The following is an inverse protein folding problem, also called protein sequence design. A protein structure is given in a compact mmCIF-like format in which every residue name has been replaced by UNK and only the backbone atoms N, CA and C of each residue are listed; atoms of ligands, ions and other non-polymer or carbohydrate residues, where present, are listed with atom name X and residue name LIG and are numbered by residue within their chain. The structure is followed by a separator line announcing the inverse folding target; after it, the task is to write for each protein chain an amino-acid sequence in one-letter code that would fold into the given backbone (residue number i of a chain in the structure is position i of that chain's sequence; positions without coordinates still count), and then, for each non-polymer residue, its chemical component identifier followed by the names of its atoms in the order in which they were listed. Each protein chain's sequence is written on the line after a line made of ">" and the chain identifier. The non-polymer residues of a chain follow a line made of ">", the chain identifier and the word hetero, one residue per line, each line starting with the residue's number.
data_IF_262804219806
#
_entry.id   IF_262804219806
#
_cell.length_a   1.000
_cell.length_b   1.000
_cell.length_c   1.000
_cell.angle_alpha   90.00
_cell.angle_beta   90.00
_cell.angle_gamma   90.00
#
_symmetry.space_group_name_H-M   'P 1'
#
loop_
_entity.id
_entity.type
_entity.pdbx_description
1 polymer ?
#
# COMPACT_ATOMS: atom_id res chain seq x y z
N UNK A 1 -6.39 -2.25 14.91
CA UNK A 1 -4.67 -2.33 15.24
C UNK A 1 -3.60 -3.58 16.18
N UNK A 2 -4.52 -4.39 17.37
CA UNK A 2 -4.01 -5.62 18.08
C UNK A 2 -2.94 -6.58 17.46
N UNK A 3 -3.18 -6.93 15.90
CA UNK A 3 -2.89 -7.30 15.28
C UNK A 3 -1.44 -7.11 14.72
N UNK A 4 -0.96 -6.10 14.91
CA UNK A 4 0.13 -5.61 13.78
C UNK A 4 1.12 -5.71 15.10
N UNK A 5 2.63 -6.66 15.06
CA UNK A 5 3.83 -6.24 15.47
C UNK A 5 5.04 -5.40 15.15
N UNK A 6 4.57 -4.98 14.26
CA UNK A 6 5.80 -4.07 13.69
C UNK A 6 5.23 -2.68 12.64
N UNK A 7 5.77 -1.93 12.32
CA UNK A 7 5.19 -0.71 11.60
C UNK A 7 6.76 -0.62 10.57
N UNK A 8 6.06 0.25 9.09
CA UNK A 8 6.77 0.22 8.03
C UNK A 8 6.91 1.66 7.82
N UNK A 9 7.61 2.58 7.96
CA UNK A 9 7.39 3.90 7.70
C UNK A 9 7.40 4.33 6.41
N UNK A 10 5.99 4.99 5.98
CA UNK A 10 6.58 6.10 4.39
C UNK A 10 7.41 6.49 3.98
N UNK A 11 7.77 7.46 3.04
CA UNK A 11 9.05 7.91 2.48
C UNK A 11 10.00 7.69 3.05
N UNK A 12 10.38 6.68 2.86
CA UNK A 12 12.24 5.83 2.94
C UNK A 12 13.04 5.37 1.98
N UNK A 13 13.89 5.69 2.26
CA UNK A 13 14.71 5.35 0.71
C UNK A 13 15.65 3.20 1.10
N UNK A 14 14.93 2.48 0.75
CA UNK A 14 14.75 1.58 0.60
C UNK A 14 15.18 0.73 -0.68
N UNK A 15 16.31 0.15 -1.13
CA UNK A 15 16.55 -0.38 -2.15
C UNK A 15 15.88 0.68 -3.12
N UNK A 16 15.63 1.80 -3.17
CA UNK A 16 14.75 2.85 -4.10
C UNK A 16 13.68 3.73 -3.40
N UNK A 17 13.47 4.91 -3.87
CA UNK A 17 12.46 5.47 -2.79
C UNK A 17 11.15 4.80 -2.70
N UNK A 18 10.39 5.00 -1.48
CA UNK A 18 9.23 3.98 -1.30
C UNK A 18 8.13 5.33 -0.33
N UNK A 19 7.56 6.16 -1.28
CA UNK A 19 6.33 6.27 -0.66
C UNK A 19 5.04 5.56 0.00
N UNK A 20 5.60 4.82 0.59
CA UNK A 20 4.40 4.26 1.09
C UNK A 20 5.45 3.46 2.23
N UNK A 21 4.49 3.17 3.63
CA UNK A 21 4.83 2.64 4.56
C UNK A 21 4.43 0.91 4.69
N UNK A 22 3.72 0.31 5.70
CA UNK A 22 3.24 -0.87 5.48
C UNK A 22 2.97 -1.18 7.36
N UNK A 23 2.21 -2.70 7.26
CA UNK A 23 1.80 -3.11 8.87
C UNK A 23 2.58 -4.64 8.79
N UNK A 24 3.36 -4.88 9.75
CA UNK A 24 3.71 -6.12 10.35
C UNK A 24 2.74 -7.13 11.03
N UNK A 25 2.62 -8.35 10.45
CA UNK A 25 1.61 -9.32 11.12
C UNK A 25 2.22 -10.89 11.86
N UNK A 26 3.90 -10.29 12.13
CA UNK A 26 4.71 -11.79 12.30
C UNK A 26 4.00 -12.70 12.93
N UNK A 27 3.07 -12.28 14.06
CA UNK A 27 2.18 -13.44 14.92
C UNK A 27 1.12 -14.15 14.26
N UNK A 28 0.85 -13.97 12.90
CA UNK A 28 -0.53 -14.58 12.47
C UNK A 28 -0.67 -15.15 10.97
N UNK A 29 -1.23 -16.07 11.03
CA UNK A 29 -1.24 -16.77 9.84
C UNK A 29 -1.66 -15.14 8.74
N UNK A 30 -1.16 -15.99 7.38
CA UNK A 30 -1.44 -14.77 6.20
C UNK A 30 -3.25 -14.48 6.14
N UNK A 31 -4.04 -15.82 6.14
CA UNK A 31 -5.30 -15.68 5.93
C UNK A 31 -6.25 -15.17 7.16
N UNK A 32 -5.58 -15.33 7.60
CA UNK A 32 -6.51 -13.98 9.44
C UNK A 32 -5.91 -12.51 9.50
N UNK A 33 -5.41 -12.46 7.89
CA UNK A 33 -5.25 -10.70 7.90
C UNK A 33 -6.48 -10.10 6.37
N UNK A 34 -7.22 -10.02 7.02
CA UNK A 34 -8.68 -9.09 6.12
C UNK A 34 -8.37 -7.77 5.31
N UNK A 35 -8.41 -7.39 4.71
CA UNK A 35 -8.08 -5.75 3.95
C UNK A 35 -9.22 -5.20 3.67
N UNK A 36 -9.85 -4.27 4.22
CA UNK A 36 -11.24 -3.41 4.24
C UNK A 36 -10.64 -2.17 3.44
N UNK A 37 -11.44 -1.92 2.80
CA UNK A 37 -11.27 -0.21 2.22
C UNK A 37 -11.58 1.06 3.52
N UNK A 38 -10.26 1.71 3.47
CA UNK A 38 -10.50 2.30 4.69
C UNK A 38 -11.37 3.82 4.96
N UNK A 39 -11.90 3.94 3.58
CA UNK A 39 -13.22 5.02 3.24
C UNK A 39 -13.23 4.77 1.84
N UNK A 40 -14.80 4.98 1.04
CA UNK A 40 -15.20 5.04 0.20
C UNK A 40 -14.59 4.99 -1.07
N UNK A 41 -13.97 4.59 -2.36
CA UNK A 41 -13.19 5.04 -3.38
C UNK A 41 -13.71 3.97 -4.58
N UNK A 42 -12.49 4.59 -5.60
CA UNK A 42 -12.72 4.11 -7.21
C UNK A 42 -11.64 3.30 -7.05
N UNK A 43 -11.19 2.13 -7.43
CA UNK A 43 -10.63 1.30 -7.66
C UNK A 43 -9.97 1.38 -9.09
N UNK A 44 -8.88 2.11 -9.26
CA UNK A 44 -8.48 3.29 -10.65
C UNK A 44 -7.26 2.37 -11.27
N UNK A 45 -6.53 1.94 -10.52
CA UNK A 45 -5.71 1.09 -10.75
C UNK A 45 -4.95 -0.52 -9.98
N UNK A 46 -4.92 -1.21 -10.90
CA UNK A 46 -4.21 -2.70 -10.00
C UNK A 46 -3.04 -3.67 -10.87
N UNK A 47 -2.47 -3.81 -9.99
CA UNK A 47 -1.46 -5.02 -10.74
C UNK A 47 -1.56 -6.33 -10.34
N UNK A 48 -0.96 -7.54 -10.83
CA UNK A 48 -1.05 -9.09 -10.50
C UNK A 48 0.63 -9.08 -10.85
N UNK A 49 1.36 -9.73 -10.05
CA UNK A 49 2.83 -9.78 -10.56
C UNK A 49 3.48 -11.27 -9.12
N UNK A 50 4.11 -11.30 -9.61
CA UNK A 50 5.13 -12.71 -8.54
C UNK A 50 6.32 -11.93 -8.29
N UNK A 51 6.36 -12.46 -6.94
CA UNK A 51 7.22 -11.67 -5.93
C UNK A 51 7.60 -13.28 -5.38
N UNK A 52 9.00 -13.77 -6.36
CA UNK A 52 9.37 -15.24 -6.47
C UNK A 52 8.95 -16.14 -7.07
N UNK A 53 7.92 -16.82 -6.28
CA UNK A 53 6.53 -17.97 -7.32
C UNK A 53 5.56 -17.32 -6.36
N UNK A 54 5.13 -16.56 -5.99
CA UNK A 54 4.11 -15.81 -4.97
C UNK A 54 3.15 -14.65 -5.54
N UNK A 55 2.04 -15.11 -6.39
CA UNK A 55 1.34 -13.76 -7.08
C UNK A 55 0.85 -12.90 -5.92
N UNK A 56 1.15 -12.22 -5.88
CA UNK A 56 1.11 -10.50 -5.73
C UNK A 56 -0.21 -9.85 -5.52
N UNK A 57 -0.87 -8.97 -5.12
CA UNK A 57 -1.64 -8.01 -5.86
C UNK A 57 -1.53 -6.54 -5.65
N UNK A 58 -1.41 -6.03 -6.46
CA UNK A 58 -1.30 -4.05 -5.59
C UNK A 58 -2.77 -3.70 -6.39
N UNK A 59 -3.61 -2.82 -5.15
CA UNK A 59 -4.85 -2.16 -5.26
C UNK A 59 -4.40 -0.30 -5.02
N UNK A 60 -4.91 0.10 -6.16
CA UNK A 60 -4.49 1.66 -5.93
C UNK A 60 -5.87 2.27 -6.05
N UNK A 61 -6.50 2.66 -5.23
CA UNK A 61 -8.11 3.71 -4.89
C UNK A 61 -7.03 5.45 -5.31
N UNK A 62 -9.04 5.77 -5.47
CA UNK A 62 -8.67 6.81 -5.65
C UNK A 62 -10.26 7.60 -4.75
N UNK A 63 -10.32 8.25 -3.95
CA UNK A 63 -11.08 8.53 -3.10
C UNK A 63 -11.40 10.38 -3.22
N UNK A 64 -12.99 10.19 -3.50
CA UNK A 64 -13.46 11.56 -4.08
C UNK A 64 -13.49 12.88 -3.25
N UNK A 65 -12.61 12.94 -1.86
CA UNK A 65 -11.72 13.93 -1.33
C UNK A 65 -10.72 14.31 -1.92
N UNK A 66 -10.05 13.69 -2.49
CA UNK A 66 -8.74 14.55 -2.83
C UNK A 66 -7.20 12.90 -2.62
N UNK A 67 -7.87 12.27 -1.91
CA UNK A 67 -7.14 11.01 -1.30
C UNK A 67 -7.20 10.06 -2.15
N UNK A 68 -5.66 9.32 -2.49
CA UNK A 68 -5.69 8.18 -2.95
C UNK A 68 -4.74 7.34 -2.04
N UNK A 69 -5.33 6.22 -1.82
CA UNK A 69 -4.62 4.75 -1.29
C UNK A 69 -3.95 3.49 -1.85
N UNK A 70 -3.05 2.82 -0.93
CA UNK A 70 -2.82 1.63 -2.08
C UNK A 70 -2.53 0.75 -1.05
N UNK A 71 -2.86 -0.72 -1.86
CA UNK A 71 -2.89 -2.17 -0.77
C UNK A 71 -1.60 -2.53 -1.65
N UNK A 72 -0.48 -3.09 -0.95
CA UNK A 72 0.34 -3.65 -2.19
C UNK A 72 0.95 -5.48 -1.13
N UNK A 73 1.32 -6.08 -2.02
CA UNK A 73 1.45 -7.84 -1.04
C UNK A 73 0.16 -8.08 -0.61
N UNK A 74 -0.92 -7.55 -1.55
CA UNK A 74 -2.44 -8.31 -1.27
C UNK A 74 -2.30 -10.19 -1.59
N UNK A 75 -2.28 -11.00 -1.10
CA UNK A 75 -2.48 -12.35 -1.85
C UNK A 75 -3.55 -13.19 -1.74
N UNK A 76 -4.61 -12.12 -1.32
CA UNK A 76 -6.06 -13.22 -1.58
C UNK A 76 -7.20 -12.01 -1.86
N UNK A 77 -8.05 -12.67 -2.70
CA UNK A 77 -9.08 -11.12 -3.23
C UNK A 77 -9.97 -11.41 -2.64
N UNK A 78 -11.09 -10.46 -2.49
CA UNK A 78 -13.05 -10.67 -2.55
C UNK A 78 -13.18 -10.92 -3.49
N UNK A 79 -14.11 -11.96 -3.66
CA UNK A 79 -14.74 -12.17 -4.79
C UNK A 79 -14.84 -11.19 -5.93
N UNK A 80 -15.35 -9.64 -5.64
CA UNK A 80 -15.79 -8.64 -6.47
C UNK A 80 -14.43 -8.06 -7.08
N UNK A 81 -13.11 -8.04 -5.81
CA UNK A 81 -12.28 -7.47 -6.25
C UNK A 81 -11.74 -8.39 -7.69
N UNK A 82 -11.87 -9.91 -7.23
CA UNK A 82 -10.85 -10.92 -8.46
C UNK A 82 -11.79 -10.61 -9.79
N UNK A 83 -13.04 -10.41 -9.53
CA UNK A 83 -13.71 -10.52 -10.57
C UNK A 83 -13.31 -9.23 -11.50
N UNK A 84 -13.24 -8.12 -11.20
CA UNK A 84 -12.71 -7.05 -11.44
C UNK A 84 -11.43 -6.88 -12.49
N UNK A 85 -10.65 -7.80 -11.64
CA UNK A 85 -8.95 -8.30 -11.69
C UNK A 85 -8.73 -9.15 -13.30
N UNK A 86 -10.10 -9.23 -13.24
CA UNK A 86 -10.11 -10.57 -15.08
C UNK A 86 -9.21 -10.13 -15.89
N UNK A 87 -9.47 -8.54 -16.10
CA UNK A 87 -8.83 -7.63 -17.77
C UNK A 87 -7.65 -7.53 -17.28
N UNK A 88 -6.75 -7.99 -16.06
CA UNK A 88 -5.53 -8.23 -15.64
C UNK A 88 -4.53 -9.41 -16.26
N UNK A 89 -3.98 -9.05 -17.38
CA UNK A 89 -2.79 -10.78 -17.82
C UNK A 89 -2.46 -11.12 -17.06
N UNK A 90 -2.52 -12.53 -16.30
CA UNK A 90 -1.23 -12.98 -15.83
C UNK A 90 -0.88 -12.22 -14.70
N UNK A 91 -0.01 -12.92 -13.24
CA UNK A 91 1.27 -11.87 -12.96
C UNK A 91 2.48 -12.23 -13.67
N UNK A 92 3.11 -10.86 -14.14
CA UNK A 92 4.22 -10.77 -14.75
C UNK A 92 5.23 -10.91 -13.67
N UNK A 93 6.69 -11.62 -13.61
CA UNK A 93 7.61 -11.46 -12.71
C UNK A 93 8.28 -10.36 -12.23
N UNK A 94 7.89 -10.04 -11.17
CA UNK A 94 9.22 -8.82 -10.59
C UNK A 94 8.43 -7.65 -11.41
N UNK A 95 6.94 -7.16 -11.75
CA UNK A 95 6.81 -6.73 -12.36
C UNK A 95 5.65 -5.72 -12.04
N UNK A 96 5.85 -4.68 -11.22
CA UNK A 96 4.37 -4.39 -10.43
C UNK A 96 3.87 -3.35 -10.92
N UNK A 97 4.37 -3.26 -12.36
CA UNK A 97 3.13 -2.05 -13.03
C UNK A 97 1.45 -2.09 -13.03
N UNK A 98 1.06 -1.09 -13.02
CA UNK A 98 -0.60 -1.13 -12.67
C UNK A 98 -1.18 -0.96 -14.02
N UNK A 99 -1.83 -1.71 -14.37
CA UNK A 99 -3.23 -1.38 -15.10
C UNK A 99 -4.46 -0.76 -14.86
N UNK A 100 -4.57 0.86 -15.35
CA UNK A 100 -5.91 1.33 -15.38
C UNK A 100 -6.99 0.37 -15.36
N UNK A 101 -7.78 0.45 -14.42
CA UNK A 101 -9.59 0.06 -14.76
C UNK A 101 -10.08 0.88 -15.43
N UNK A 102 -11.12 0.05 -16.42
CA UNK A 102 -12.17 0.52 -17.00
C UNK A 102 -12.88 -0.59 -17.22
N UNK A 103 -14.28 0.65 -16.44
CA UNK A 103 -14.66 1.26 -15.67
C UNK A 103 -13.74 1.11 -14.66
N UNK A 104 -13.63 2.08 -13.16
CA UNK A 104 -13.42 2.32 -12.24
C UNK A 104 -14.16 1.54 -11.34
N UNK A 105 -14.04 0.69 -10.29
CA UNK A 105 -14.71 -0.14 -9.49
C UNK A 105 -14.96 0.50 -8.17
N UNK A 106 -16.12 0.85 -8.12
CA UNK A 106 -16.68 1.60 -6.52
C UNK A 106 -16.31 0.57 -5.54
N UNK A 107 -15.94 0.69 -4.17
CA UNK A 107 -15.56 0.15 -3.01
C UNK A 107 -16.43 0.96 -1.95
N UNK A 108 -17.10 0.06 -1.08
CA UNK A 108 -17.98 1.36 0.08
C UNK A 108 -16.37 1.16 1.02
N UNK A 109 -16.64 2.23 2.01
CA UNK A 109 -15.91 2.20 3.45
C UNK A 109 -16.28 0.41 4.26
N UNK A 110 -15.16 -0.40 4.89
CA UNK A 110 -15.27 -1.09 5.51
C UNK A 110 -15.68 -2.61 4.20
N UNK A 111 -15.53 -2.27 3.38
CA UNK A 111 -16.34 -3.31 1.99
C UNK A 111 -14.82 -4.05 2.02
N UNK A 112 -14.94 -5.69 2.46
CA UNK A 112 -13.64 -6.44 2.26
C UNK A 112 -12.63 -6.42 0.59
N UNK A 113 -11.76 -6.08 0.42
CA UNK A 113 -10.85 -5.97 -0.41
C UNK A 113 -9.91 -7.10 -0.70
N UNK A 114 -9.07 -7.42 0.49
CA UNK A 114 -8.56 -8.59 0.53
C UNK A 114 -8.83 -9.24 1.38
N UNK A 115 -8.18 -10.90 1.78
CA UNK A 115 -8.48 -11.84 2.14
C UNK A 115 -7.23 -13.00 3.05
N UNK A 116 -6.17 -12.46 2.10
CA UNK A 116 -4.82 -12.91 2.72
C UNK A 116 -3.70 -11.81 2.38
N UNK A 117 -2.30 -11.60 3.28
CA UNK A 117 -1.73 -10.40 2.87
C UNK A 117 0.20 -11.36 2.83
N UNK A 118 0.68 -10.74 2.38
CA UNK A 118 2.08 -11.02 2.42
C UNK A 118 2.82 -12.52 1.26
N UNK A 119 4.06 -13.12 1.82
CA UNK A 119 4.38 -13.67 1.32
C UNK A 119 4.83 -15.05 2.48
N UNK A 120 3.54 -16.47 2.23
CA UNK A 120 3.63 -17.24 3.26
C UNK A 120 4.88 -18.00 3.02
N UNK A 121 5.37 -18.73 3.92
CA UNK A 121 4.59 -19.06 5.09
C UNK A 121 5.17 -17.84 6.04
N UNK A 122 6.49 -17.35 6.31
CA UNK A 122 6.85 -16.57 7.06
C UNK A 122 7.12 -14.92 6.96
N UNK A 123 6.56 -14.53 5.81
CA UNK A 123 6.51 -12.37 5.69
C UNK A 123 5.01 -12.49 5.52
N UNK A 124 4.54 -12.02 6.48
CA UNK A 124 3.05 -11.73 6.58
C UNK A 124 2.81 -10.16 6.67
N UNK A 125 2.72 -9.62 5.98
CA UNK A 125 2.87 -7.84 5.93
C UNK A 125 2.03 -7.11 5.06
N UNK A 126 1.64 -5.99 4.85
CA UNK A 126 0.80 -5.45 3.59
C UNK A 126 1.46 -4.21 3.65
N UNK A 127 2.03 -3.76 2.43
CA UNK A 127 2.43 -2.42 2.46
C UNK A 127 0.88 -1.08 1.81
N UNK A 128 1.50 -0.21 3.07
CA UNK A 128 0.32 0.80 2.53
C UNK A 128 0.85 2.24 2.56
N UNK A 129 -0.20 2.38 1.50
CA UNK A 129 0.53 4.32 0.69
C UNK A 129 -0.77 5.30 0.68
N UNK A 130 -0.41 6.08 1.51
CA UNK A 130 -2.02 7.05 1.49
C UNK A 130 -1.00 8.75 0.66
N UNK A 131 -2.14 9.17 -0.34
CA UNK A 131 -1.26 10.04 -0.77
C UNK A 131 -2.30 11.51 -1.08
N UNK A 132 -2.46 12.52 -0.90
CA UNK A 132 -2.86 13.89 -0.64
C UNK A 132 -2.79 14.61 -2.10
N UNK A 133 -3.48 14.11 -3.20
CA UNK A 133 -3.19 15.11 -4.52
C UNK A 133 -3.67 16.34 -4.32
N UNK A 134 -4.53 16.83 -3.08
CA UNK A 134 -5.07 18.32 -3.46
C UNK A 134 -3.62 19.16 -3.37
N UNK A 135 -2.65 18.93 -2.76
CA UNK A 135 -1.58 19.61 -2.97
C UNK A 135 -0.12 18.55 -2.97
N UNK A 136 1.27 19.09 -3.25
CA UNK A 136 2.48 18.36 -3.02
C UNK A 136 2.59 18.16 -1.75
N UNK A 137 3.18 17.50 -1.36
CA UNK A 137 4.36 17.57 -0.34
C UNK A 137 5.33 18.29 -0.30
N UNK A 138 5.87 18.69 0.60
CA UNK A 138 7.18 19.80 1.15
C UNK A 138 8.23 18.89 1.07
N UNK A 139 8.27 17.87 0.69
CA UNK A 139 9.86 16.95 0.62
C UNK A 139 10.26 17.33 -1.04
N UNK A 140 11.22 18.28 -1.07
CA UNK A 140 11.55 19.01 -2.00
C UNK A 140 13.19 17.72 -2.76
N UNK A 141 13.23 16.91 -3.56
CA UNK A 141 13.93 16.39 -3.98
C UNK A 141 14.97 17.21 -3.96
N UNK A 142 16.61 16.81 -4.13
CA UNK A 142 17.76 17.09 -4.76
C UNK A 142 16.94 16.67 -6.23
N UNK A 143 17.68 16.72 -6.88
CA UNK A 143 17.92 16.45 -8.63
C UNK A 143 18.43 14.76 -8.36
N UNK A 144 18.99 14.58 -7.69
CA UNK A 144 19.62 12.79 -7.81
C UNK A 144 18.46 12.37 -6.41
N UNK A 145 17.51 12.92 -6.22
CA UNK A 145 16.12 12.12 -5.76
C UNK A 145 15.54 12.28 -6.55
N UNK A 146 15.01 13.38 -7.64
CA UNK A 146 13.92 13.32 -8.69
C UNK A 146 14.26 11.79 -9.69
N UNK A 147 15.77 11.62 -9.99
CA UNK A 147 15.47 10.09 -10.77
C UNK A 147 15.67 9.04 -9.92
N UNK A 148 15.97 8.78 -8.68
CA UNK A 148 15.41 7.53 -7.53
C UNK A 148 14.37 6.76 -7.85
N UNK A 149 13.00 8.31 -8.52
CA UNK A 149 11.41 8.04 -8.45
C UNK A 149 10.81 7.60 -9.53
N UNK A 150 11.48 7.29 -10.38
CA UNK A 150 11.04 7.08 -11.92
C UNK A 150 9.86 5.86 -12.22
N UNK A 151 9.94 5.02 -11.22
CA UNK A 151 8.76 4.53 -11.08
C UNK A 151 7.67 3.97 -10.36
N UNK A 152 7.93 5.22 -9.45
CA UNK A 152 6.66 6.02 -8.61
C UNK A 152 6.42 7.47 -8.43
N UNK A 153 6.92 8.02 -9.48
CA UNK A 153 7.14 9.99 -9.63
C UNK A 153 5.84 10.06 -9.11
N UNK A 154 4.56 9.88 -9.68
CA UNK A 154 3.43 10.47 -9.75
C UNK A 154 2.73 10.44 -8.36
N UNK A 155 3.33 9.43 -7.54
CA UNK A 155 2.55 9.08 -6.33
C UNK A 155 3.71 9.75 -5.54
N UNK A 156 5.12 9.44 -5.27
CA UNK A 156 5.54 10.09 -4.20
C UNK A 156 5.44 11.65 -3.99
N UNK A 157 5.41 12.54 -4.82
CA UNK A 157 4.88 13.98 -4.49
C UNK A 157 4.08 14.26 -3.92
N UNK A 158 2.92 13.56 -3.35
CA UNK A 158 1.67 13.52 -2.84
C UNK A 158 1.88 12.52 -1.69
N UNK A 159 3.06 11.67 -1.24
CA UNK A 159 2.95 11.09 -0.40
C UNK A 159 3.04 11.84 0.83
N UNK A 160 1.70 11.28 2.23
CA UNK A 160 1.97 11.88 3.31
C UNK A 160 1.97 10.80 4.39
N UNK A 161 2.61 11.29 5.81
CA UNK A 161 2.73 10.14 6.59
C UNK A 161 0.82 10.02 7.39
N UNK A 162 0.80 8.41 6.84
CA UNK A 162 -0.41 7.89 7.32
C UNK A 162 -0.88 7.72 8.56
N UNK A 163 -0.14 7.62 9.38
CA UNK A 163 -0.09 7.53 10.60
C UNK A 163 -0.94 8.64 11.05
N UNK A 164 -0.99 9.76 10.50
CA UNK A 164 -1.57 11.15 10.72
C UNK A 164 -3.18 11.06 10.72
N UNK A 165 -3.31 10.24 9.91
CA UNK A 165 -4.51 10.08 9.49
C UNK A 165 -5.34 8.63 9.73
N UNK A 166 -4.60 7.80 11.14
CA UNK A 166 -5.18 6.53 11.12
C UNK A 166 -5.77 6.98 12.63
N UNK A 167 -7.52 6.36 12.81
CA UNK A 167 -7.96 7.00 13.99
C UNK A 167 -7.84 6.84 15.31
N UNK A 168 -8.25 7.74 16.22
CA UNK A 168 -8.04 7.28 17.40
C UNK A 168 -6.46 7.52 17.80
N UNK A 169 -6.06 6.66 18.58
CA UNK A 169 -4.56 6.66 19.24
C UNK A 169 -3.33 5.79 18.27
N UNK A 170 -4.35 4.98 16.78
CA UNK A 170 -3.31 4.52 16.08
C UNK A 170 -1.96 4.56 15.51
N UNK A 171 -2.29 6.05 15.22
CA UNK A 171 -0.87 6.55 14.85
C UNK A 171 0.51 6.67 15.83
N UNK A 172 -0.17 6.78 16.72
CA UNK A 172 0.83 6.49 18.20
C UNK A 172 1.22 5.59 18.10
N UNK A 173 0.49 4.60 18.44
CA UNK A 173 0.90 3.16 18.27
C UNK A 173 1.92 2.72 17.64
N UNK A 174 1.43 2.90 15.37
CA UNK A 174 2.64 2.75 14.82
C UNK A 174 3.67 3.30 15.48
N UNK A 175 4.08 4.67 15.74
CA UNK A 175 5.01 5.17 15.89
C UNK A 175 5.93 4.80 17.15
N UNK A 176 5.02 3.89 18.19
CA UNK A 176 5.75 2.89 18.97
C UNK A 176 6.23 1.78 18.78
N UNK A 177 5.61 1.03 17.47
CA UNK A 177 6.06 -0.06 17.34
C UNK A 177 7.57 -0.86 16.67
N UNK A 178 8.04 -1.63 16.94
CA UNK A 178 9.56 -2.14 16.03
C UNK A 178 9.09 -1.76 14.89
N UNK A 179 10.56 -1.31 13.98
CA UNK A 179 10.97 -1.02 13.04
C UNK A 179 11.87 -1.91 12.11
N UNK A 180 11.86 -1.87 10.64
CA UNK A 180 12.97 -2.52 9.84
C UNK A 180 14.06 -1.77 10.27
N UNK A 181 15.20 -2.16 9.53
CA UNK A 181 17.01 -1.85 9.10
C UNK A 181 16.30 -0.16 8.96
N UNK A 182 16.04 0.40 8.30
CA UNK A 182 15.47 1.86 8.02
C UNK A 182 15.09 2.46 9.30
N UNK A 183 14.67 1.90 10.29
CA UNK A 183 14.20 2.40 11.65
C UNK A 183 13.54 3.88 11.20
N UNK A 184 12.77 4.72 11.76
CA UNK A 184 12.20 5.54 12.37
C UNK A 184 12.36 6.75 11.19
N UNK A 185 13.14 7.05 10.32
CA UNK A 185 13.88 7.79 9.51
C UNK A 185 12.58 8.05 8.20
N UNK A 186 12.14 9.21 8.14
CA UNK A 186 10.84 9.16 6.96
C UNK A 186 10.99 10.80 6.54
N UNK A 187 10.81 11.01 5.26
CA UNK A 187 10.41 12.36 4.81
C UNK A 187 9.11 12.58 5.02
N UNK A 188 8.26 11.76 5.36
CA UNK A 188 7.09 12.11 5.45
C UNK A 188 6.18 12.04 7.06
N UNK A 189 7.12 11.43 8.00
CA UNK A 189 6.75 11.39 9.01
C UNK A 189 8.64 11.92 10.06
#
# INVERSE_FOLDING_TARGET
>A
MNKVTAALWPGQSRGGYKGHGGFRFDSSSADSIIIRAPISAHLVQAARYLEGNEEQILLFFSSPCGFFYRFDHVSGLAPKIEEALQVITGPVTTDSRTTFMSPPLWVEQGEVVGTSVGIPPSNIFVDFGLYDVRQPNNVTPDPAWADSFANDKEFGHYGVCFFDYLPGTDGQTLRSLPTGIEGKTSDYC
#
